data_IF_798172050558
#
_entry.id   IF_798172050558
#
_cell.length_a   1.000
_cell.length_b   1.000
_cell.length_c   1.000
_cell.angle_alpha   90.00
_cell.angle_beta   90.00
_cell.angle_gamma   90.00
#
_symmetry.space_group_name_H-M   'P 1'
#
loop_
_entity.id
_entity.type
_entity.pdbx_description
1 polymer ?
#
# COMPACT_ATOMS: atom_id res chain seq x y z
N UNK A 1 -23.08 -1.61 1.42
CA UNK A 1 -22.03 -2.47 1.21
C UNK A 1 -21.03 -1.96 0.07
N UNK A 2 -20.31 -0.61 -0.50
CA UNK A 2 -19.81 -0.49 -2.31
C UNK A 2 -18.53 -0.79 -1.68
N UNK A 3 -17.84 -0.13 -1.24
CA UNK A 3 -16.26 0.23 -0.99
C UNK A 3 -15.44 -0.40 -0.84
N UNK A 4 -16.00 -1.97 -0.85
CA UNK A 4 -14.81 -2.99 -0.57
C UNK A 4 -14.64 -4.04 -2.39
N UNK A 5 -16.06 -3.66 -3.22
CA UNK A 5 -15.25 -3.86 -4.59
C UNK A 5 -13.90 -3.24 -5.13
N UNK A 6 -14.40 -1.75 -4.59
CA UNK A 6 -13.72 -0.89 -5.44
C UNK A 6 -11.66 -0.83 -4.91
N UNK A 7 -11.82 -1.74 -3.65
CA UNK A 7 -10.03 -2.02 -3.50
C UNK A 7 -9.61 -2.85 -4.47
N UNK A 8 -9.98 -3.74 -5.01
CA UNK A 8 -9.54 -4.34 -6.38
C UNK A 8 -9.48 -3.87 -7.39
N UNK A 9 -10.19 -2.74 -7.69
CA UNK A 9 -10.10 -2.18 -8.92
C UNK A 9 -8.67 -1.17 -8.50
N UNK A 10 -8.48 -0.68 -7.41
CA UNK A 10 -7.61 0.04 -6.98
C UNK A 10 -6.33 -0.73 -7.50
N UNK A 11 -6.41 -1.41 -6.42
CA UNK A 11 -4.99 -2.34 -7.38
C UNK A 11 -4.76 -2.66 -8.80
N UNK A 12 -5.64 -2.88 -9.42
CA UNK A 12 -5.54 -3.29 -10.95
C UNK A 12 -5.02 -1.87 -11.38
N UNK A 13 -5.74 -0.50 -10.97
CA UNK A 13 -4.94 0.70 -11.76
C UNK A 13 -3.33 1.00 -11.30
N UNK A 14 -3.30 0.47 -10.29
CA UNK A 14 -1.62 0.77 -9.99
C UNK A 14 -0.39 0.15 -11.12
N UNK A 15 -0.82 -0.66 -12.03
CA UNK A 15 0.21 -0.91 -13.36
C UNK A 15 -0.10 0.08 -14.97
N UNK A 16 -0.91 1.38 -14.14
CA UNK A 16 -0.49 2.05 -15.36
C UNK A 16 0.00 3.04 -14.60
N UNK A 17 0.97 4.10 -15.10
CA UNK A 17 2.01 4.65 -14.99
C UNK A 17 1.76 6.44 -14.07
N UNK A 18 0.59 6.55 -14.24
CA UNK A 18 -0.23 7.51 -13.08
C UNK A 18 -0.66 6.80 -11.80
N UNK A 19 -1.22 5.90 -11.93
CA UNK A 19 -1.20 4.88 -11.01
C UNK A 19 -0.30 4.51 -9.70
N UNK A 20 0.60 4.26 -10.33
CA UNK A 20 2.50 4.13 -9.77
C UNK A 20 3.30 5.34 -9.51
N UNK A 21 3.16 6.65 -10.10
CA UNK A 21 3.19 7.54 -9.88
C UNK A 21 2.80 8.25 -8.35
N UNK A 22 1.17 8.01 -8.00
CA UNK A 22 0.46 8.30 -6.88
C UNK A 22 0.91 7.35 -6.07
N UNK A 23 0.68 5.98 -5.93
CA UNK A 23 1.82 4.92 -5.17
C UNK A 23 2.76 5.44 -4.40
N UNK A 24 3.97 6.22 -5.42
CA UNK A 24 5.00 6.51 -5.02
C UNK A 24 5.67 7.82 -4.53
N UNK A 25 4.50 8.83 -4.86
CA UNK A 25 3.96 9.75 -4.08
C UNK A 25 4.26 9.82 -2.82
N UNK A 26 2.74 9.11 -2.54
CA UNK A 26 2.11 8.73 -1.12
C UNK A 26 3.46 7.96 -0.19
N UNK A 27 3.97 6.91 -1.05
CA UNK A 27 5.14 6.32 -0.24
C UNK A 27 6.09 7.12 0.65
N UNK A 28 6.77 8.57 -0.28
CA UNK A 28 7.70 9.75 -0.64
C UNK A 28 7.09 10.35 0.80
N UNK A 29 5.78 10.85 0.13
CA UNK A 29 5.18 11.07 1.82
C UNK A 29 5.38 10.93 3.19
N UNK A 30 5.02 9.91 2.91
CA UNK A 30 5.01 8.91 4.70
C UNK A 30 6.52 8.57 4.83
N UNK A 31 7.91 8.50 3.69
CA UNK A 31 9.04 8.20 4.25
C UNK A 31 9.51 9.68 4.80
N UNK A 32 8.98 10.74 4.10
CA UNK A 32 9.59 11.95 4.68
C UNK A 32 8.81 12.25 6.35
N UNK A 33 7.62 11.75 6.59
CA UNK A 33 6.85 12.12 8.03
C UNK A 33 7.62 11.38 8.90
N UNK A 34 8.18 9.83 8.17
CA UNK A 34 8.44 9.03 9.31
C UNK A 34 9.90 9.60 9.61
N UNK A 35 10.84 10.16 8.65
CA UNK A 35 11.47 11.19 8.79
C UNK A 35 12.20 12.22 8.99
N UNK A 36 10.69 12.40 9.52
CA UNK A 36 10.67 14.13 10.38
C UNK A 36 10.58 13.56 11.86
N UNK A 37 9.60 12.82 12.23
CA UNK A 37 9.15 11.98 13.54
C UNK A 37 10.30 11.59 13.94
N UNK A 38 10.85 10.34 13.54
CA UNK A 38 11.40 8.98 13.96
C UNK A 38 10.53 8.18 14.51
N UNK A 39 10.95 7.37 13.86
CA UNK A 39 9.53 6.37 13.85
C UNK A 39 9.70 5.69 15.43
N UNK A 40 8.72 5.64 15.79
CA UNK A 40 8.11 5.30 17.65
C UNK A 40 8.82 6.00 18.77
N UNK A 41 9.45 7.05 18.20
CA UNK A 41 9.70 7.83 19.38
C UNK A 41 11.88 7.66 19.59
N UNK A 42 12.21 6.34 18.82
CA UNK A 42 13.37 5.80 19.36
C UNK A 42 14.72 6.74 18.35
N UNK A 43 14.55 6.58 16.85
CA UNK A 43 15.38 7.51 16.33
C UNK A 43 15.18 8.90 16.30
N UNK A 44 15.80 9.47 16.88
CA UNK A 44 16.68 11.23 16.59
C UNK A 44 17.74 10.84 16.50
N UNK A 45 18.51 9.72 16.09
CA UNK A 45 20.19 9.40 15.81
C UNK A 45 20.73 9.81 14.25
N UNK A 46 20.77 10.37 14.10
CA UNK A 46 21.55 10.82 12.59
C UNK A 46 20.95 11.83 11.94
N UNK A 47 22.00 12.35 11.03
CA UNK A 47 22.04 13.49 10.01
C UNK A 47 20.86 13.64 9.58
N UNK A 48 19.62 14.76 9.06
CA UNK A 48 18.84 14.73 8.22
C UNK A 48 18.43 13.81 6.92
N UNK A 49 19.56 13.55 5.96
CA UNK A 49 19.86 12.74 4.95
C UNK A 49 19.31 11.48 4.98
N UNK A 50 20.30 10.63 6.41
CA UNK A 50 20.03 9.24 6.40
C UNK A 50 19.13 8.92 6.92
N UNK A 51 18.46 9.72 7.53
CA UNK A 51 16.74 9.48 7.92
C UNK A 51 15.96 9.42 6.98
N UNK A 52 15.88 10.32 6.20
CA UNK A 52 15.36 10.18 4.71
C UNK A 52 15.72 8.96 3.51
N UNK A 53 17.04 8.64 3.41
CA UNK A 53 17.38 7.41 2.72
C UNK A 53 17.06 6.29 3.55
N UNK A 54 16.86 6.10 5.16
CA UNK A 54 16.40 4.78 5.74
C UNK A 54 14.83 5.24 5.28
N UNK A 55 14.31 5.84 5.34
CA UNK A 55 12.78 5.71 5.58
C UNK A 55 12.73 5.59 4.30
N UNK A 56 13.24 5.77 3.33
CA UNK A 56 12.64 5.89 1.44
C UNK A 56 13.01 4.52 1.26
N UNK A 57 14.24 4.26 1.90
CA UNK A 57 14.61 2.79 1.61
C UNK A 57 13.38 1.73 2.07
N UNK A 58 13.13 1.85 3.39
CA UNK A 58 12.22 0.92 4.39
C UNK A 58 10.67 1.16 3.69
N UNK A 59 10.64 2.21 3.41
CA UNK A 59 9.19 2.24 3.13
C UNK A 59 8.89 1.62 1.42
N UNK A 60 9.62 1.71 1.34
CA UNK A 60 10.12 0.77 -0.16
C UNK A 60 10.05 -0.34 -0.30
N UNK A 61 10.89 -1.17 0.26
CA UNK A 61 10.96 -2.39 0.19
C UNK A 61 9.82 -3.08 0.79
N UNK A 62 9.15 -2.23 2.30
CA UNK A 62 7.67 -2.47 2.87
C UNK A 62 6.35 -2.99 1.39
N UNK A 63 6.27 -1.62 0.39
CA UNK A 63 5.44 -1.66 -0.60
C UNK A 63 6.07 -2.70 -1.50
N UNK A 64 7.14 -2.86 -1.81
CA UNK A 64 7.61 -4.56 -2.64
C UNK A 64 7.23 -5.70 -1.93
N UNK A 65 7.26 -5.81 -1.17
CA UNK A 65 7.07 -6.84 0.00
C UNK A 65 5.09 -7.01 -0.26
N UNK A 66 4.84 -6.03 0.69
CA UNK A 66 3.41 -6.06 1.06
C UNK A 66 2.59 -6.46 -0.29
N UNK A 67 2.59 -5.37 -1.18
CA UNK A 67 1.61 -5.17 -2.41
C UNK A 67 1.29 -6.73 -3.43
N UNK A 68 2.19 -7.63 -3.48
CA UNK A 68 1.42 -9.00 -4.02
C UNK A 68 0.96 -9.38 -2.50
N UNK A 69 1.30 -9.41 -1.63
CA UNK A 69 0.87 -10.02 -0.35
C UNK A 69 -0.88 -9.79 -0.50
N UNK A 70 -0.92 -8.06 -0.55
CA UNK A 70 -2.11 -7.93 -0.03
C UNK A 70 -3.02 -8.26 -1.26
N UNK A 71 -2.93 -8.17 -2.40
CA UNK A 71 -3.30 -8.78 -3.59
C UNK A 71 -3.46 -10.16 -3.82
N UNK A 72 -2.79 -10.99 -2.95
CA UNK A 72 -3.02 -12.14 -3.29
C UNK A 72 -4.22 -12.90 -2.05
N UNK A 73 -3.90 -11.64 -0.86
CA UNK A 73 -4.61 -12.34 0.62
C UNK A 73 -6.17 -11.71 -0.04
N UNK A 74 -6.41 -10.49 -0.72
CA UNK A 74 -7.55 -10.23 -1.07
C UNK A 74 -8.38 -10.75 -1.87
N UNK A 75 -7.62 -11.47 -2.74
CA UNK A 75 -8.26 -12.28 -3.90
C UNK A 75 -8.93 -13.37 -2.93
N UNK A 76 -7.92 -13.99 -2.19
CA UNK A 76 -7.87 -15.90 -1.62
C UNK A 76 -9.26 -15.04 -0.61
N UNK A 77 -9.04 -14.01 0.25
CA UNK A 77 -10.85 -13.81 1.38
C UNK A 77 -11.63 -13.92 0.39
N UNK A 78 -11.77 -12.84 -0.97
CA UNK A 78 -12.97 -12.78 -1.49
C UNK A 78 -13.38 -14.32 -2.30
N UNK A 79 -12.52 -15.38 -2.67
CA UNK A 79 -12.83 -16.60 -3.37
C UNK A 79 -12.94 -17.49 -2.37
N UNK A 80 -12.96 -17.58 -1.11
CA UNK A 80 -13.76 -17.82 0.49
C UNK A 80 -14.99 -17.20 0.70
N UNK A 81 -15.27 -15.87 -0.21
CA UNK A 81 -16.44 -15.58 0.50
C UNK A 81 -16.33 -14.92 1.74
N UNK A 82 -14.75 -14.67 2.49
CA UNK A 82 -14.87 -13.81 3.11
C UNK A 82 -14.48 -12.05 3.21
N UNK A 83 -14.67 -11.70 3.85
CA UNK A 83 -14.36 -10.21 3.77
C UNK A 83 -12.37 -9.68 3.23
N UNK A 84 -12.40 -8.88 2.12
CA UNK A 84 -11.18 -8.12 2.03
C UNK A 84 -10.35 -7.80 2.92
N UNK A 85 -10.79 -7.27 3.88
CA UNK A 85 -10.53 -6.83 4.99
C UNK A 85 -9.53 -8.07 5.66
N UNK A 86 -9.97 -9.27 6.00
CA UNK A 86 -9.34 -10.41 6.67
C UNK A 86 -8.01 -11.00 5.66
N UNK A 87 -8.13 -10.84 4.03
CA UNK A 87 -7.21 -10.75 3.61
C UNK A 87 -6.06 -10.00 3.40
N UNK A 88 -6.37 -8.62 3.63
CA UNK A 88 -5.76 -7.56 4.21
C UNK A 88 -4.84 -7.72 5.63
N UNK A 89 -5.09 -8.53 6.70
CA UNK A 89 -4.61 -8.28 7.80
C UNK A 89 -3.70 -9.38 7.70
N UNK A 90 -4.05 -11.13 7.05
CA UNK A 90 -3.06 -11.92 6.97
C UNK A 90 -2.31 -11.34 5.74
N UNK A 91 -2.09 -10.68 4.87
CA UNK A 91 -1.03 -10.05 4.05
C UNK A 91 0.06 -9.34 5.16
N UNK A 92 -0.77 -8.02 5.66
CA UNK A 92 0.23 -7.73 6.72
C UNK A 92 1.04 -8.46 7.65
N UNK A 93 0.14 -9.77 8.40
CA UNK A 93 1.20 -10.48 8.99
C UNK A 93 2.15 -10.81 8.57
N UNK A 94 1.79 -11.54 7.06
CA UNK A 94 2.97 -12.46 6.68
C UNK A 94 4.03 -11.66 6.05
N UNK A 95 3.84 -10.24 5.34
CA UNK A 95 4.23 -9.40 4.94
C UNK A 95 5.35 -9.05 5.82
N UNK A 96 5.01 -9.03 6.66
CA UNK A 96 5.97 -8.46 8.56
C UNK A 96 6.86 -9.52 8.42
N UNK A 97 7.12 -10.71 8.77
CA UNK A 97 7.83 -11.64 8.52
C UNK A 97 9.44 -11.06 7.54
N UNK A 98 9.35 -11.28 6.36
CA UNK A 98 10.20 -10.65 5.56
C UNK A 98 10.74 -8.91 6.01
N UNK A 99 10.08 -8.90 6.06
CA UNK A 99 10.25 -7.08 6.60
C UNK A 99 10.68 -7.04 8.20
N UNK A 100 10.95 -7.80 9.00
CA UNK A 100 11.67 -8.36 10.56
C UNK A 100 12.68 -8.30 9.93
N UNK A 101 13.16 -9.50 8.69
CA UNK A 101 14.64 -9.70 8.39
C UNK A 101 15.32 -8.32 7.62
N UNK A 102 14.55 -7.56 6.70
CA UNK A 102 14.69 -6.33 6.24
C UNK A 102 15.36 -5.34 7.40
N UNK A 103 14.42 -5.01 8.03
CA UNK A 103 15.00 -4.04 9.33
C UNK A 103 16.19 -4.57 10.09
N UNK A 104 16.06 -5.86 10.24
CA UNK A 104 17.33 -6.51 11.26
C UNK A 104 18.71 -6.27 10.49
N UNK A 105 18.88 -6.78 9.52
CA UNK A 105 19.93 -6.32 8.62
C UNK A 105 20.49 -4.99 7.91
N UNK A 106 19.39 -4.90 6.99
CA UNK A 106 19.03 -3.04 6.44
C UNK A 106 18.25 -2.09 7.57
N UNK A 107 18.24 -2.40 8.90
CA UNK A 107 18.41 -1.31 10.02
C UNK A 107 19.01 0.05 9.81
N UNK A 108 18.63 1.00 9.78
CA UNK A 108 19.40 2.21 9.99
C UNK A 108 21.21 2.32 9.75
N UNK A 109 22.04 1.13 10.63
CA UNK A 109 23.25 0.98 10.10
C UNK A 109 22.97 -0.61 9.71
N UNK A 110 22.95 -0.51 7.99
CA UNK A 110 23.62 -1.60 7.37
C UNK A 110 24.62 -2.61 7.82
N UNK A 111 24.10 -3.89 8.24
CA UNK A 111 24.90 -5.11 8.90
C UNK A 111 24.83 -6.01 8.66
N UNK A 112 24.95 -6.77 7.25
CA UNK A 112 24.93 -7.71 6.64
C UNK A 112 25.51 -9.41 7.47
N UNK A 113 26.33 -9.00 8.49
CA UNK A 113 27.65 -10.19 9.03
C UNK A 113 26.79 -10.00 10.40
N UNK A 114 25.81 -9.77 10.71
CA UNK A 114 24.77 -9.68 12.04
C UNK A 114 24.17 -11.19 11.79
N UNK A 115 24.92 -11.78 12.81
CA UNK A 115 23.82 -13.48 12.69
C UNK A 115 22.12 -12.99 12.82
N UNK A 116 21.67 -14.21 12.48
CA UNK A 116 20.48 -14.34 12.86
C UNK A 116 19.36 -14.28 13.84
N UNK A 117 18.37 -13.19 14.02
CA UNK A 117 17.75 -12.77 15.14
C UNK A 117 17.56 -14.34 16.10
N UNK A 118 17.79 -14.00 16.98
CA UNK A 118 17.41 -15.20 18.41
C UNK A 118 15.35 -14.95 18.13
N UNK A 119 15.05 -15.27 18.99
CA UNK A 119 13.40 -15.96 18.67
C UNK A 119 13.16 -14.44 19.34
N UNK A 120 13.43 -13.66 20.76
CA UNK A 120 13.01 -12.73 21.06
C UNK A 120 13.71 -11.82 20.31
N UNK A 121 14.45 -11.05 19.83
CA UNK A 121 14.84 -10.09 18.97
C UNK A 121 13.94 -10.30 17.33
N UNK A 122 14.25 -11.24 16.83
CA UNK A 122 12.84 -11.68 16.31
C UNK A 122 11.35 -11.09 16.30
N UNK A 123 11.02 -11.38 17.66
CA UNK A 123 9.58 -11.24 18.19
C UNK A 123 9.30 -9.80 18.22
N UNK A 124 10.43 -9.08 18.84
CA UNK A 124 10.50 -7.80 19.62
C UNK A 124 10.56 -6.81 17.67
N UNK A 125 11.59 -7.09 17.04
CA UNK A 125 11.84 -6.69 15.74
C UNK A 125 10.21 -6.30 14.43
N UNK A 126 9.23 -7.62 14.90
CA UNK A 126 8.43 -8.21 14.14
C UNK A 126 7.38 -7.24 15.01
N UNK A 127 7.33 -6.79 16.03
CA UNK A 127 6.19 -6.28 16.51
C UNK A 127 6.37 -4.73 15.97
N UNK A 128 7.72 -4.15 15.84
CA UNK A 128 8.12 -2.84 15.30
C UNK A 128 7.82 -2.86 14.03
N UNK A 129 7.89 -3.99 12.99
CA UNK A 129 7.51 -3.57 11.46
C UNK A 129 5.90 -4.11 11.11
N UNK A 130 5.26 -4.21 12.41
CA UNK A 130 3.86 -4.80 12.03
C UNK A 130 3.11 -3.07 11.91
N UNK A 131 3.41 -2.22 12.81
CA UNK A 131 2.90 -0.95 12.86
C UNK A 131 3.14 0.07 11.81
N UNK A 132 4.31 -0.29 11.28
CA UNK A 132 4.38 0.20 10.01
C UNK A 132 4.27 0.11 8.92
N UNK A 133 4.08 -1.45 8.46
CA UNK A 133 3.59 -1.92 7.61
C UNK A 133 1.36 -1.55 7.88
N UNK A 134 0.92 -1.58 8.92
CA UNK A 134 -0.66 -1.35 8.94
C UNK A 134 -0.55 0.03 8.38
N UNK A 135 0.20 1.05 8.90
CA UNK A 135 0.05 2.34 8.75
C UNK A 135 0.30 2.49 7.26
N UNK A 136 1.01 2.19 6.64
CA UNK A 136 1.40 2.44 5.21
C UNK A 136 0.51 2.23 4.36
N UNK A 137 -0.49 0.53 4.87
CA UNK A 137 -1.30 -0.16 4.29
C UNK A 137 -2.83 0.79 4.32
N UNK A 138 -3.33 1.36 5.11
CA UNK A 138 -4.01 1.75 5.77
C UNK A 138 -4.50 3.03 4.93
N UNK A 139 -3.41 3.77 4.67
CA UNK A 139 -3.20 4.89 4.06
C UNK A 139 -3.64 4.58 2.68
N UNK A 140 -3.10 3.56 1.96
CA UNK A 140 -3.20 3.47 0.43
C UNK A 140 -4.55 2.79 0.34
N UNK A 141 -5.17 2.43 0.98
CA UNK A 141 -6.51 1.65 1.12
C UNK A 141 -7.31 3.14 1.24
N UNK A 142 -7.13 4.39 1.89
CA UNK A 142 -7.81 5.58 2.04
C UNK A 142 -7.28 6.21 0.89
N UNK A 143 -6.48 5.96 0.09
CA UNK A 143 -6.13 6.83 -0.88
C UNK A 143 -6.83 6.19 -2.08
N UNK A 144 -6.82 4.78 -2.04
CA UNK A 144 -8.02 3.88 -3.08
C UNK A 144 -9.01 3.99 -2.70
N UNK A 145 -9.80 4.28 -1.78
CA UNK A 145 -11.12 4.50 -1.61
C UNK A 145 -11.61 5.82 -2.16
N UNK A 146 -10.70 7.11 -2.02
CA UNK A 146 -10.71 8.03 -2.90
C UNK A 146 -10.72 8.37 -4.00
N UNK A 147 -10.69 7.21 -4.55
CA UNK A 147 -11.19 7.38 -6.28
C UNK A 147 -11.91 8.23 -6.71
N UNK A 148 -11.66 9.41 -6.99
CA UNK A 148 -13.10 10.35 -7.47
C UNK A 148 -13.75 9.64 -8.27
N UNK A 149 -14.89 9.53 -8.67
CA UNK A 149 -15.90 9.12 -9.40
C UNK A 149 -16.19 9.73 -11.02
N UNK A 150 -15.01 10.50 -10.70
CA UNK A 150 -14.70 11.32 -11.87
C UNK A 150 -14.00 10.94 -13.41
N UNK A 151 -13.63 9.04 -12.95
CA UNK A 151 -13.61 8.71 -14.29
C UNK A 151 -14.32 7.32 -14.53
N UNK A 152 -15.77 7.86 -14.51
CA UNK A 152 -16.61 6.64 -14.62
C UNK A 152 -17.17 7.62 -15.42
N UNK A 153 -17.17 7.37 -17.20
CA UNK A 153 -17.60 7.56 -18.12
C UNK A 153 -17.43 8.78 -18.95
N UNK A 154 -16.36 9.16 -20.23
CA UNK A 154 -16.84 10.39 -21.66
C UNK A 154 -18.50 9.52 -21.40
N UNK A 155 -19.46 10.40 -20.92
CA UNK A 155 -20.96 10.31 -21.26
C UNK A 155 -20.50 10.66 -22.97
N UNK A 156 -21.35 9.62 -23.72
CA UNK A 156 -21.36 9.47 -25.41
C UNK A 156 -22.02 10.43 -25.26
N UNK A 157 -21.99 11.43 -26.47
CA UNK A 157 -22.73 12.58 -26.80
C UNK A 157 -24.21 11.50 -27.54
N UNK A 158 -25.05 11.63 -26.93
CA UNK A 158 -26.26 10.98 -27.80
C UNK A 158 -26.64 12.47 -28.65
N UNK A 159 -26.44 11.07 -30.01
CA UNK A 159 -26.99 12.29 -31.29
C UNK A 159 -28.64 11.88 -30.78
N UNK A 160 -28.95 13.10 -30.93
CA UNK A 160 -30.57 12.90 -31.26
C UNK A 160 -30.81 12.65 -32.14
N UNK A 161 -31.51 11.25 -32.61
CA UNK A 161 -32.03 10.75 -33.45
C UNK A 161 -32.86 11.71 -34.38
N UNK A 162 -32.84 11.51 -35.43
CA UNK A 162 -34.00 12.72 -36.36
C UNK A 162 -35.55 11.97 -36.71
N UNK A 163 -36.19 12.76 -36.00
CA UNK A 163 -37.95 12.52 -35.90
C UNK A 163 -38.11 12.17 -37.22
N UNK A 164 -38.54 10.86 -37.65
CA UNK A 164 -39.23 10.46 -38.47
C UNK A 164 -40.39 11.06 -38.93
N UNK A 165 -40.79 11.76 -39.54
CA UNK A 165 -41.75 12.38 -40.42
C UNK A 165 -43.14 11.08 -40.24
N UNK A 166 -43.91 11.37 -39.64
CA UNK A 166 -45.36 10.63 -40.02
C UNK A 166 -45.79 10.75 -41.24
N UNK A 167 -46.13 9.93 -42.01
CA UNK A 167 -46.51 9.79 -43.50
C UNK A 167 -48.28 9.70 -43.57
N UNK A 168 -48.82 11.03 -44.49
CA UNK A 168 -49.89 10.92 -44.56
C UNK A 168 -51.18 9.36 -44.44
N UNK A 169 -52.29 10.60 -43.63
CA UNK A 169 -53.76 10.01 -44.36
C UNK A 169 -54.35 11.51 -44.91
#
# INVERSE_FOLDING_TARGET
MRPVHEASAGLRAGLSPRGLARELGALLGVAVVLAMIGAFGLFVTGPWPERVLYWSRTVLAGYLIQRPLIRLGAGAAVRLGRNEAVGWVAAVLLGAVPMTFWLWWLGPAIDLARPGPDDAAFLQTYAQALPIGALGWSLMWILAGRRPEAEAAPAEPSVPAPDAEPALE
#
